data_IF_953922291400
#
_entry.id   IF_953922291400
#
_cell.length_a   1.000
_cell.length_b   1.000
_cell.length_c   1.000
_cell.angle_alpha   90.00
_cell.angle_beta   90.00
_cell.angle_gamma   90.00
#
_symmetry.space_group_name_H-M   'P 1'
#
loop_
_entity.id
_entity.type
_entity.pdbx_description
1 polymer ?
#
# COMPACT_ATOMS: atom_id res chain seq x y z
N UNK A 1 45.72 43.08 -7.64
CA UNK A 1 46.44 42.12 -6.61
C UNK A 1 45.38 42.22 -4.99
N UNK A 2 43.97 41.53 -5.08
CA UNK A 2 43.56 41.56 -3.89
C UNK A 2 43.63 39.95 -3.60
N UNK A 3 43.90 40.07 -2.07
CA UNK A 3 44.18 38.77 -1.54
C UNK A 3 42.93 37.65 -1.01
N UNK A 4 43.05 36.38 -1.75
CA UNK A 4 42.48 35.32 -1.42
C UNK A 4 42.00 35.38 -0.09
N UNK A 5 41.05 34.93 0.96
CA UNK A 5 41.02 34.25 2.34
C UNK A 5 41.13 32.78 2.32
N UNK A 6 41.61 32.65 3.44
CA UNK A 6 42.23 31.68 3.65
C UNK A 6 41.06 30.65 4.10
N UNK A 7 40.73 29.39 2.97
CA UNK A 7 39.60 28.45 3.69
C UNK A 7 40.28 27.52 4.21
N UNK A 8 40.98 27.04 5.52
CA UNK A 8 41.72 26.08 6.40
C UNK A 8 41.16 26.39 7.68
N UNK A 9 39.96 26.49 7.69
CA UNK A 9 39.10 26.38 9.12
C UNK A 9 38.08 25.54 9.15
N UNK A 10 38.14 23.98 8.77
CA UNK A 10 37.20 23.02 8.64
C UNK A 10 38.37 22.18 9.21
N UNK A 11 38.20 22.51 10.95
CA UNK A 11 38.79 20.96 11.69
C UNK A 11 38.08 19.75 11.23
N UNK A 12 39.36 18.64 11.68
CA UNK A 12 38.74 17.54 11.52
C UNK A 12 37.64 17.04 12.62
N UNK A 13 36.32 17.41 12.31
CA UNK A 13 35.70 16.79 13.55
C UNK A 13 35.49 15.07 13.64
N UNK A 14 36.31 14.60 13.74
CA UNK A 14 36.30 13.03 14.18
C UNK A 14 35.03 13.06 14.73
N UNK A 15 34.40 12.38 13.76
CA UNK A 15 32.90 11.75 14.14
C UNK A 15 32.88 10.34 14.21
N UNK A 16 33.81 10.08 15.64
CA UNK A 16 33.80 8.80 16.08
C UNK A 16 31.91 8.65 16.94
N UNK A 17 31.50 8.41 15.77
CA UNK A 17 29.80 7.36 16.04
C UNK A 17 30.09 6.59 16.26
N UNK A 18 30.27 5.81 17.60
CA UNK A 18 29.66 4.67 18.17
C UNK A 18 28.37 3.92 17.01
N UNK A 19 29.80 2.98 16.02
CA UNK A 19 28.53 2.41 15.07
C UNK A 19 27.55 1.29 15.93
N UNK A 20 27.34 0.98 16.66
CA UNK A 20 26.96 0.18 17.49
C UNK A 20 25.75 -0.01 18.02
N UNK A 21 25.09 1.53 17.53
CA UNK A 21 23.81 1.79 17.97
C UNK A 21 23.21 2.39 16.97
N UNK A 22 23.16 1.05 15.43
CA UNK A 22 22.13 1.37 14.52
C UNK A 22 20.82 0.99 15.24
N UNK A 23 20.21 2.14 15.61
CA UNK A 23 18.87 1.92 15.93
C UNK A 23 17.98 1.12 14.42
N UNK A 24 17.84 0.47 14.42
CA UNK A 24 17.57 -0.31 13.25
C UNK A 24 15.83 -0.24 13.33
N UNK A 25 15.70 0.90 12.09
CA UNK A 25 14.03 1.00 11.86
C UNK A 25 13.40 0.12 12.05
N UNK A 26 11.93 0.07 12.54
CA UNK A 26 11.36 -0.94 12.17
C UNK A 26 11.05 -1.12 10.37
N UNK A 27 10.36 -2.74 10.20
CA UNK A 27 10.38 -2.69 8.74
C UNK A 27 8.95 -3.95 8.63
N UNK A 28 8.17 -3.68 7.80
CA UNK A 28 7.16 -4.30 7.29
C UNK A 28 7.36 -5.65 6.52
N UNK A 29 7.09 -6.90 7.52
CA UNK A 29 7.54 -8.12 6.59
C UNK A 29 7.12 -8.41 5.42
N UNK A 30 6.40 -7.79 5.13
CA UNK A 30 5.77 -8.13 4.13
C UNK A 30 5.76 -7.09 2.96
N UNK A 31 6.58 -6.09 3.00
CA UNK A 31 6.94 -4.99 1.33
C UNK A 31 8.11 -4.40 1.98
N UNK A 32 8.85 -4.79 2.43
CA UNK A 32 10.15 -4.19 3.53
C UNK A 32 10.39 -2.80 3.55
N UNK A 33 9.25 -2.13 3.24
CA UNK A 33 8.97 -0.62 3.49
C UNK A 33 9.54 -0.26 5.05
N UNK A 34 10.24 0.39 5.43
CA UNK A 34 10.43 1.30 6.90
C UNK A 34 9.27 1.59 7.06
N UNK A 35 9.12 1.82 8.32
CA UNK A 35 7.63 2.44 9.67
C UNK A 35 8.30 3.27 9.62
N UNK A 36 8.49 4.68 9.10
CA UNK A 36 9.16 5.52 9.38
C UNK A 36 7.78 6.21 10.19
N UNK A 37 7.67 7.56 10.96
CA UNK A 37 6.83 7.86 11.11
C UNK A 37 6.46 9.30 10.35
N UNK A 38 5.47 9.80 10.26
CA UNK A 38 5.20 10.48 8.92
C UNK A 38 6.65 11.42 8.99
N UNK A 39 6.87 11.30 7.22
CA UNK A 39 7.84 12.38 6.55
C UNK A 39 7.52 13.61 7.16
N UNK A 40 8.21 14.42 7.46
CA UNK A 40 8.43 15.97 8.37
C UNK A 40 7.39 16.88 7.72
N UNK A 41 6.85 17.20 6.21
CA UNK A 41 5.92 18.16 5.82
C UNK A 41 5.09 18.24 6.34
N UNK A 42 4.40 18.04 7.61
CA UNK A 42 3.42 18.23 8.54
C UNK A 42 4.23 17.95 9.66
N UNK A 43 3.77 19.21 11.06
CA UNK A 43 4.48 18.39 12.40
C UNK A 43 2.98 17.79 12.81
N UNK A 44 2.57 16.57 12.35
CA UNK A 44 1.88 15.56 12.46
C UNK A 44 2.31 14.49 13.00
N UNK A 45 2.51 14.76 14.18
CA UNK A 45 3.32 12.59 14.68
C UNK A 45 2.20 12.13 14.51
N UNK A 46 2.03 10.58 14.21
CA UNK A 46 0.89 10.19 14.21
C UNK A 46 0.20 8.90 15.28
N UNK A 47 1.08 9.64 16.61
CA UNK A 47 0.84 9.06 17.21
C UNK A 47 -0.28 10.60 18.52
N UNK A 48 -0.29 11.90 17.68
CA UNK A 48 -1.07 13.03 18.42
C UNK A 48 -2.39 12.47 17.61
N UNK A 49 -3.53 12.18 18.84
CA UNK A 49 -4.72 12.47 18.33
C UNK A 49 -5.50 12.93 17.23
N UNK A 50 -4.61 14.38 16.77
CA UNK A 50 -4.99 15.56 15.71
C UNK A 50 -5.00 14.97 14.41
N UNK A 51 -4.27 13.79 13.93
CA UNK A 51 -3.63 13.29 12.83
C UNK A 51 -5.12 13.33 11.82
N UNK A 52 -5.12 11.97 12.55
CA UNK A 52 -6.35 11.09 12.51
C UNK A 52 -7.59 12.07 12.50
N UNK A 53 -7.65 12.60 13.30
CA UNK A 53 -9.40 13.29 13.46
C UNK A 53 -9.36 14.88 12.56
N UNK A 54 -8.27 14.21 11.51
CA UNK A 54 -8.67 15.55 10.55
C UNK A 54 -9.54 14.84 9.14
N UNK A 55 -9.12 13.46 9.47
CA UNK A 55 -10.18 12.93 7.91
C UNK A 55 -11.55 13.11 8.87
N UNK A 56 -12.03 13.12 7.66
CA UNK A 56 -13.63 13.66 7.57
C UNK A 56 -14.59 12.46 8.34
N UNK A 57 -13.95 11.33 8.43
CA UNK A 57 -14.75 9.86 8.79
C UNK A 57 -15.05 10.24 10.43
N UNK A 58 -13.32 10.67 10.74
CA UNK A 58 -13.20 10.31 12.73
C UNK A 58 -13.07 11.98 12.77
N UNK A 59 -13.64 13.00 12.37
CA UNK A 59 -13.30 14.31 13.25
C UNK A 59 -13.98 14.04 14.05
N UNK A 60 -15.14 13.49 14.35
CA UNK A 60 -16.08 13.81 15.35
C UNK A 60 -15.54 13.54 17.10
N UNK A 61 -14.29 12.86 16.75
CA UNK A 61 -13.50 12.36 18.06
C UNK A 61 -12.86 13.47 18.26
N UNK A 62 -12.29 14.86 17.48
CA UNK A 62 -11.43 15.66 17.69
C UNK A 62 -11.71 15.88 19.36
N UNK A 63 -12.96 16.33 20.09
CA UNK A 63 -13.18 16.70 21.20
C UNK A 63 -13.64 15.72 22.03
N UNK A 64 -13.43 13.93 21.54
CA UNK A 64 -13.60 13.18 22.90
C UNK A 64 -12.20 13.27 23.70
N UNK A 65 -12.21 13.39 25.16
CA UNK A 65 -11.81 13.49 25.84
C UNK A 65 -11.17 12.03 26.17
N UNK A 66 -10.93 11.34 24.97
CA UNK A 66 -10.48 9.59 25.49
C UNK A 66 -9.32 9.21 25.62
N UNK A 67 -8.46 8.28 26.48
CA UNK A 67 -7.41 8.13 26.67
C UNK A 67 -7.15 7.17 25.06
N UNK A 68 -7.79 6.78 24.90
CA UNK A 68 -7.67 5.88 23.08
C UNK A 68 -8.94 5.69 23.12
N UNK A 69 -8.80 6.06 21.48
CA UNK A 69 -9.89 6.06 20.59
C UNK A 69 -9.75 4.68 19.76
N UNK A 70 -10.65 4.15 19.54
CA UNK A 70 -10.46 3.20 19.01
C UNK A 70 -11.30 2.42 18.13
N UNK A 71 -11.56 1.91 17.09
CA UNK A 71 -12.04 1.69 15.69
C UNK A 71 -12.05 -0.19 15.49
N UNK A 72 -13.62 -0.52 14.89
CA UNK A 72 -12.87 -1.56 14.06
C UNK A 72 -11.45 -1.62 13.01
N UNK A 73 -10.88 -2.35 13.48
CA UNK A 73 -9.16 -2.85 12.22
C UNK A 73 -9.82 -2.24 10.60
N UNK A 74 -11.10 -3.11 10.22
CA UNK A 74 -11.37 -3.15 9.03
C UNK A 74 -11.81 -1.48 9.02
N UNK A 75 -11.99 -0.68 9.55
CA UNK A 75 -12.53 0.72 9.02
C UNK A 75 -10.62 1.20 8.81
N UNK A 76 -9.81 0.86 9.17
CA UNK A 76 -8.76 1.91 8.88
C UNK A 76 -8.08 1.22 7.35
N UNK A 77 -8.33 -0.58 7.32
CA UNK A 77 -7.89 -1.21 6.17
C UNK A 77 -8.45 -0.26 4.69
N UNK A 78 -9.69 -0.57 5.02
CA UNK A 78 -10.29 0.00 3.95
C UNK A 78 -10.39 1.31 3.55
N UNK A 79 -9.70 2.03 4.39
CA UNK A 79 -9.68 3.61 4.26
C UNK A 79 -8.68 4.50 3.46
N UNK A 80 -8.86 5.35 2.60
CA UNK A 80 -7.70 6.17 1.59
C UNK A 80 -7.97 7.23 2.82
N UNK A 81 -6.48 7.99 3.10
CA UNK A 81 -5.96 8.64 4.17
C UNK A 81 -5.90 10.10 2.52
N UNK A 82 -7.13 10.70 2.48
CA UNK A 82 -7.05 11.69 1.17
C UNK A 82 -5.83 12.67 1.79
N UNK A 83 -6.27 13.49 3.47
CA UNK A 83 -5.76 14.54 3.97
C UNK A 83 -3.97 14.29 4.18
N UNK A 84 -3.93 13.04 4.57
CA UNK A 84 -2.25 12.29 4.73
C UNK A 84 -1.76 10.93 4.20
N UNK A 85 -1.47 10.54 3.02
CA UNK A 85 -1.61 9.57 2.30
C UNK A 85 -0.46 9.37 2.70
N UNK A 86 0.67 9.27 3.12
CA UNK A 86 1.68 8.95 4.02
C UNK A 86 1.42 7.80 5.24
N UNK A 87 -0.28 8.12 5.88
CA UNK A 87 -0.61 7.65 6.95
C UNK A 87 -0.83 5.85 6.97
N UNK A 88 -0.58 5.89 5.57
CA UNK A 88 -0.66 4.13 5.21
C UNK A 88 0.38 2.96 5.44
N UNK A 89 1.28 3.95 5.35
CA UNK A 89 3.02 3.47 5.74
C UNK A 89 3.15 3.59 7.68
N UNK A 90 2.15 4.12 8.28
CA UNK A 90 2.80 4.22 9.44
C UNK A 90 1.66 3.49 10.62
N UNK A 91 0.47 2.81 9.86
CA UNK A 91 -0.43 2.56 10.33
C UNK A 91 -0.57 1.17 10.18
N UNK A 92 0.14 0.11 11.61
CA UNK A 92 1.10 -0.95 11.41
C UNK A 92 -0.07 -1.86 12.33
N UNK A 93 0.11 -3.15 12.26
CA UNK A 93 0.03 -4.25 12.94
C UNK A 93 1.40 -4.97 13.78
N UNK A 94 1.01 -6.12 14.49
CA UNK A 94 2.23 -6.66 14.47
C UNK A 94 2.20 -8.32 14.72
N UNK A 95 2.85 -8.87 14.12
CA UNK A 95 2.97 -11.09 14.28
C UNK A 95 3.81 -10.80 15.64
N UNK A 96 3.10 -11.01 16.41
CA UNK A 96 3.51 -10.98 18.27
C UNK A 96 3.98 -12.56 18.56
N UNK A 97 5.20 -13.22 19.11
CA UNK A 97 5.15 -14.57 19.97
C UNK A 97 5.49 -14.09 21.47
N UNK A 98 4.89 -14.42 21.96
CA UNK A 98 4.95 -14.02 23.64
C UNK A 98 6.06 -15.43 23.94
N UNK A 99 6.73 -15.35 25.25
CA UNK A 99 7.85 -16.28 25.88
C UNK A 99 7.10 -17.93 25.51
N UNK A 100 6.21 -18.20 25.79
CA UNK A 100 5.61 -19.45 25.58
C UNK A 100 4.11 -19.11 24.92
N UNK A 101 4.06 -18.91 23.63
CA UNK A 101 2.70 -19.00 23.10
C UNK A 101 3.14 -19.03 21.35
N UNK A 102 2.20 -19.90 20.40
CA UNK A 102 2.40 -18.85 19.18
C UNK A 102 2.53 -17.76 18.84
N UNK A 103 3.15 -17.36 17.64
CA UNK A 103 2.98 -15.90 17.12
C UNK A 103 1.47 -15.94 16.67
N UNK A 104 0.80 -14.71 17.06
CA UNK A 104 -0.37 -14.26 17.07
C UNK A 104 -0.51 -12.99 16.46
N UNK A 105 -1.45 -11.89 15.33
CA UNK A 105 -1.66 -10.93 14.77
C UNK A 105 -2.09 -10.19 15.93
N UNK A 106 -1.56 -8.56 15.96
CA UNK A 106 -2.30 -8.09 17.02
C UNK A 106 -3.30 -6.93 15.80
N UNK A 107 -3.92 -6.04 16.57
CA UNK A 107 -4.69 -4.57 15.97
C UNK A 107 -3.95 -3.99 15.21
N UNK A 108 -4.23 -2.82 15.21
CA UNK A 108 -3.44 -1.60 14.25
C UNK A 108 -3.31 -0.42 14.90
N UNK A 109 -2.39 0.29 14.97
CA UNK A 109 -1.88 1.29 15.51
C UNK A 109 -1.34 1.77 14.72
N UNK A 110 -0.79 3.32 15.19
CA UNK A 110 0.16 4.24 14.11
C UNK A 110 1.58 4.21 14.89
N UNK A 111 2.26 4.12 14.47
CA UNK A 111 3.73 3.87 14.97
C UNK A 111 4.52 4.88 14.47
N UNK A 112 5.38 5.63 15.74
CA UNK A 112 6.67 6.56 15.34
C UNK A 112 7.36 6.46 15.38
N UNK A 113 8.62 7.59 14.50
CA UNK A 113 10.18 7.12 14.46
C UNK A 113 10.91 7.55 15.78
N UNK A 114 9.99 7.88 16.68
CA UNK A 114 10.64 8.54 18.24
C UNK A 114 10.12 7.71 19.01
N UNK A 115 9.22 6.32 18.91
CA UNK A 115 8.65 5.43 19.88
C UNK A 115 9.59 4.74 20.52
N UNK A 116 10.22 5.15 21.86
CA UNK A 116 11.03 4.87 22.84
C UNK A 116 10.38 3.07 22.96
N UNK A 117 11.24 2.18 22.41
CA UNK A 117 11.01 0.52 22.94
C UNK A 117 10.68 0.39 23.82
N UNK A 118 9.72 -0.16 23.98
CA UNK A 118 9.02 -1.25 23.56
C UNK A 118 7.90 -0.69 22.67
N UNK A 119 7.54 -0.98 21.75
CA UNK A 119 6.37 -0.71 21.00
C UNK A 119 5.23 -0.96 21.41
N UNK A 120 4.03 0.05 21.57
CA UNK A 120 2.51 -0.99 22.05
C UNK A 120 1.36 -1.02 21.18
N UNK A 121 0.74 -1.99 20.96
CA UNK A 121 -0.19 -2.10 19.89
C UNK A 121 -1.31 -3.15 20.57
N UNK A 122 -2.66 -2.40 20.49
CA UNK A 122 -3.77 -3.13 20.49
C UNK A 122 -3.92 -4.83 20.07
N UNK A 123 -3.84 -5.68 21.61
CA UNK A 123 -3.77 -7.30 21.54
C UNK A 123 -4.95 -7.89 20.28
N UNK A 124 -6.17 -7.19 20.24
CA UNK A 124 -7.04 -8.22 19.69
C UNK A 124 -6.93 -7.40 17.92
N UNK A 125 -6.63 -8.37 16.60
CA UNK A 125 -6.64 -7.83 15.74
C UNK A 125 -7.75 -7.45 15.32
N UNK A 126 -8.70 -7.60 15.88
CA UNK A 126 -10.16 -6.71 15.49
C UNK A 126 -10.38 -5.41 15.67
N UNK A 127 -9.26 -4.56 16.24
CA UNK A 127 -9.42 -3.53 16.87
C UNK A 127 -8.34 -2.34 16.95
N UNK A 128 -8.55 -1.20 16.14
CA UNK A 128 -7.45 -0.28 15.77
C UNK A 128 -7.69 1.04 16.57
N UNK A 129 -6.15 1.24 17.36
CA UNK A 129 -5.99 2.73 18.08
C UNK A 129 -5.80 3.67 16.68
N UNK A 130 -6.92 4.61 16.42
CA UNK A 130 -6.42 5.66 15.58
C UNK A 130 -6.02 7.17 16.50
N UNK A 131 -6.23 7.50 17.53
CA UNK A 131 -5.55 8.30 18.27
C UNK A 131 -6.19 8.25 20.10
N UNK A 132 -6.40 9.60 20.61
CA UNK A 132 -6.13 9.26 22.01
C UNK A 132 -5.45 10.78 22.46
N UNK A 133 -5.55 10.73 24.12
CA UNK A 133 -4.69 11.61 25.14
C UNK A 133 -3.00 11.36 24.59
N UNK A 134 -2.48 12.48 24.29
CA UNK A 134 -1.02 12.32 24.16
C UNK A 134 -0.10 12.22 25.10
N UNK A 135 -0.66 12.95 26.19
CA UNK A 135 0.56 13.31 27.72
C UNK A 135 -0.14 12.46 28.29
N UNK A 136 1.12 11.43 29.12
CA UNK A 136 0.74 10.69 30.17
C UNK A 136 0.02 9.03 29.80
N UNK A 137 0.14 9.01 28.59
CA UNK A 137 -0.76 8.17 28.11
C UNK A 137 -0.62 6.08 29.30
N UNK A 138 -1.10 6.39 29.72
CA UNK A 138 -1.60 4.83 30.37
C UNK A 138 -2.10 3.72 29.18
N UNK A 139 -1.44 2.96 28.99
CA UNK A 139 -1.84 1.49 28.50
C UNK A 139 -2.36 0.56 29.23
N UNK A 140 -3.89 0.22 29.31
CA UNK A 140 -4.70 -0.86 29.65
C UNK A 140 -4.24 -2.39 29.32
N UNK A 141 -5.00 -3.37 29.53
CA UNK A 141 -4.59 -4.71 29.31
C UNK A 141 -5.08 -4.88 27.94
N UNK A 142 -6.03 -3.93 27.34
CA UNK A 142 -6.27 -3.64 25.76
C UNK A 142 -4.73 -3.87 24.87
N UNK A 143 -3.83 -3.63 25.50
CA UNK A 143 -2.61 -3.21 24.66
C UNK A 143 -1.17 -4.24 24.84
N UNK A 144 -0.49 -4.41 24.24
CA UNK A 144 0.54 -5.40 24.31
C UNK A 144 2.01 -4.73 23.79
N UNK A 145 3.20 -4.80 25.00
CA UNK A 145 4.00 -4.66 24.46
C UNK A 145 4.57 -5.19 24.24
N UNK A 146 5.59 -4.75 22.74
CA UNK A 146 6.68 -5.85 22.29
C UNK A 146 7.57 -4.89 21.55
N UNK A 147 8.91 -5.78 21.20
CA UNK A 147 9.97 -5.66 21.07
C UNK A 147 9.54 -6.10 19.09
N UNK A 148 10.51 -4.95 18.28
CA UNK A 148 10.66 -5.57 17.13
C UNK A 148 11.75 -6.41 16.52
N UNK A 149 11.28 -7.62 16.05
CA UNK A 149 12.90 -8.71 15.99
C UNK A 149 13.21 -7.87 14.43
N UNK A 150 14.57 -7.59 14.52
CA UNK A 150 15.68 -7.41 13.05
C UNK A 150 15.41 -8.86 12.45
N UNK A 151 14.93 -8.01 11.35
CA UNK A 151 15.52 -9.62 10.14
C UNK A 151 16.49 -10.41 10.45
N UNK A 152 17.48 -9.76 10.36
CA UNK A 152 18.99 -10.17 11.05
C UNK A 152 19.42 -10.71 12.34
N UNK A 153 19.09 -10.23 13.25
CA UNK A 153 19.41 -10.79 14.55
C UNK A 153 18.20 -11.12 15.19
N UNK A 154 18.30 -12.76 16.01
CA UNK A 154 17.60 -12.98 17.01
C UNK A 154 17.97 -12.27 18.23
N UNK A 155 17.02 -11.39 18.68
CA UNK A 155 17.91 -10.80 20.04
C UNK A 155 17.29 -12.10 21.04
N UNK A 156 17.90 -12.32 22.52
CA UNK A 156 17.97 -13.62 23.20
C UNK A 156 16.64 -12.51 24.51
N UNK A 157 15.67 -12.56 24.42
CA UNK A 157 14.54 -12.03 24.28
C UNK A 157 13.87 -12.59 26.00
N UNK A 158 14.86 -12.96 27.02
CA UNK A 158 14.12 -13.99 28.06
C UNK A 158 12.74 -12.74 28.86
N UNK A 159 12.10 -13.32 28.66
CA UNK A 159 10.75 -12.91 28.82
C UNK A 159 9.83 -12.05 28.42
N UNK A 160 10.40 -11.30 27.14
CA UNK A 160 10.14 -10.34 26.20
C UNK A 160 9.24 -10.83 24.99
N UNK A 161 8.12 -10.00 24.90
CA UNK A 161 7.58 -9.95 23.37
C UNK A 161 7.67 -10.11 22.00
N UNK A 162 8.26 -10.45 21.32
CA UNK A 162 9.08 -10.21 20.23
C UNK A 162 8.09 -9.85 19.38
N UNK A 163 8.11 -9.17 17.95
CA UNK A 163 7.13 -9.69 16.76
C UNK A 163 7.86 -8.96 15.71
N UNK A 164 7.17 -9.48 14.60
CA UNK A 164 7.70 -8.07 13.33
C UNK A 164 6.76 -7.28 13.15
N UNK A 165 6.38 -6.47 12.20
CA UNK A 165 5.63 -5.22 12.10
C UNK A 165 5.31 -5.56 10.23
N UNK A 166 3.65 -5.28 9.99
CA UNK A 166 3.19 -5.09 9.00
C UNK A 166 2.38 -4.19 8.82
N UNK A 167 2.41 -3.50 7.60
CA UNK A 167 1.15 -2.08 7.57
C UNK A 167 -0.14 -2.90 7.27
N UNK A 168 -0.75 -2.00 8.01
CA UNK A 168 -2.37 -2.48 8.13
C UNK A 168 -2.86 -3.20 6.70
N UNK A 169 -2.46 -2.22 5.33
CA UNK A 169 -2.72 -1.89 4.23
C UNK A 169 -1.88 -3.11 3.29
N UNK A 170 -0.67 -4.07 3.75
CA UNK A 170 -0.35 -4.77 3.08
C UNK A 170 -0.84 -6.14 3.65
N UNK A 171 -1.64 -6.10 5.07
CA UNK A 171 -1.72 -7.36 5.27
C UNK A 171 -3.36 -7.40 4.63
N UNK A 172 -4.37 -6.27 4.86
CA UNK A 172 -5.13 -6.68 4.05
C UNK A 172 -5.31 -7.02 2.55
N UNK A 173 -3.94 -6.18 2.01
CA UNK A 173 -3.80 -6.74 0.50
C UNK A 173 -3.36 -8.34 -0.03
N UNK A 174 -3.12 -8.66 1.36
CA UNK A 174 -2.12 -10.01 1.37
C UNK A 174 -3.20 -11.38 1.39
N UNK A 175 -4.67 -10.43 2.38
CA UNK A 175 -5.33 -11.46 2.17
C UNK A 175 -6.10 -11.86 0.45
N UNK A 176 -5.56 -11.18 -0.44
CA UNK A 176 -6.45 -11.01 -1.61
C UNK A 176 -5.71 -12.27 -2.33
N UNK A 177 -4.28 -12.37 -1.80
CA UNK A 177 -3.35 -13.30 -2.25
C UNK A 177 -3.90 -14.69 -2.00
N UNK A 178 -3.07 -14.75 -0.49
CA UNK A 178 -3.54 -15.38 -0.07
C UNK A 178 -4.65 -15.67 1.77
N UNK A 179 -5.56 -16.17 1.68
CA UNK A 179 -6.46 -15.98 2.59
C UNK A 179 -5.70 -15.85 4.05
N UNK A 180 -5.58 -15.05 4.91
CA UNK A 180 -4.83 -14.75 6.17
C UNK A 180 -5.76 -15.74 7.16
N UNK A 181 -6.58 -16.17 6.68
CA UNK A 181 -6.87 -17.28 7.66
C UNK A 181 -6.31 -18.92 7.51
N UNK A 182 -5.27 -18.74 6.85
CA UNK A 182 -4.44 -19.79 6.18
C UNK A 182 -3.09 -19.54 7.20
N UNK A 183 -2.62 -18.39 6.57
CA UNK A 183 -1.52 -18.14 7.55
C UNK A 183 -1.54 -18.00 8.72
N UNK A 184 -3.15 -17.85 9.55
CA UNK A 184 -3.15 -18.03 11.09
C UNK A 184 -3.45 -18.94 11.44
N UNK A 185 -3.16 -20.04 11.04
CA UNK A 185 -3.05 -21.48 11.16
C UNK A 185 -2.06 -21.71 11.27
N UNK A 186 -0.91 -21.18 10.62
CA UNK A 186 0.52 -21.63 10.30
C UNK A 186 1.62 -20.43 10.63
N UNK A 187 1.02 -19.70 11.36
CA UNK A 187 2.20 -18.47 11.49
C UNK A 187 3.60 -18.37 11.95
N UNK A 188 3.81 -19.07 12.77
CA UNK A 188 5.35 -19.82 12.79
C UNK A 188 6.14 -20.27 11.31
N UNK A 189 5.21 -20.99 10.64
CA UNK A 189 5.85 -21.38 9.40
C UNK A 189 6.01 -19.76 7.94
N UNK A 190 4.66 -19.47 8.12
CA UNK A 190 4.64 -17.97 7.42
C UNK A 190 5.93 -16.72 7.79
N UNK A 191 6.00 -16.75 9.11
CA UNK A 191 6.71 -15.62 9.57
C UNK A 191 8.70 -16.27 9.32
N UNK A 192 8.54 -17.15 9.29
CA UNK A 192 10.24 -17.97 8.89
C UNK A 192 9.97 -18.00 7.50
N UNK A 193 9.34 -18.41 6.41
CA UNK A 193 9.32 -18.12 4.98
C UNK A 193 9.15 -16.94 5.01
N UNK A 194 8.87 -15.67 5.46
CA UNK A 194 9.03 -14.11 5.13
C UNK A 194 10.79 -13.53 5.50
N UNK A 195 10.61 -14.51 6.38
CA UNK A 195 12.17 -14.11 6.82
C UNK A 195 13.28 -14.60 5.51
N UNK A 196 13.33 -15.83 5.51
CA UNK A 196 14.08 -16.00 4.35
C UNK A 196 14.03 -15.57 3.08
N UNK A 197 12.81 -15.35 2.70
CA UNK A 197 12.65 -13.89 1.85
C UNK A 197 13.69 -13.42 1.53
N UNK A 198 13.24 -12.37 2.34
CA UNK A 198 14.20 -10.52 2.74
C UNK A 198 15.58 -11.45 2.84
N UNK A 199 15.95 -12.33 3.42
CA UNK A 199 17.79 -12.98 3.72
C UNK A 199 18.26 -13.26 2.24
N UNK A 200 17.56 -13.77 1.60
CA UNK A 200 17.85 -14.29 0.34
C UNK A 200 17.80 -12.72 -0.95
N UNK A 201 17.41 -12.07 -0.40
CA UNK A 201 17.52 -10.67 -1.29
C UNK A 201 18.41 -9.43 -0.93
N UNK A 202 19.11 -9.67 -0.48
CA UNK A 202 20.29 -8.41 -0.03
C UNK A 202 20.04 -7.40 0.71
N UNK A 203 18.90 -7.60 1.69
CA UNK A 203 18.02 -7.00 2.90
C UNK A 203 18.28 -5.27 2.94
N UNK A 204 17.72 -5.51 1.22
CA UNK A 204 17.33 -4.19 0.68
C UNK A 204 16.00 -3.50 1.42
N UNK A 205 16.13 -3.16 2.78
CA UNK A 205 14.88 -2.38 3.79
C UNK A 205 14.49 -1.36 2.62
N UNK A 206 13.56 -0.83 1.46
CA UNK A 206 12.41 0.03 1.27
C UNK A 206 12.43 1.36 1.78
N UNK A 207 13.30 1.93 1.34
CA UNK A 207 12.71 3.90 2.21
C UNK A 207 14.21 4.04 3.35
N UNK A 208 15.06 3.38 3.31
CA UNK A 208 16.42 3.94 3.54
C UNK A 208 17.26 6.00 2.80
N UNK A 209 16.78 5.09 1.39
CA UNK A 209 17.87 5.83 0.71
C UNK A 209 16.47 6.95 -0.37
N UNK A 210 15.48 6.71 -0.03
CA UNK A 210 14.34 7.64 -0.50
C UNK A 210 14.78 8.86 0.67
N UNK A 211 15.45 9.31 0.86
CA UNK A 211 15.65 11.03 2.07
C UNK A 211 15.48 12.06 0.84
N UNK A 212 15.53 11.47 -0.46
CA UNK A 212 16.01 12.40 -1.60
C UNK A 212 14.32 13.27 -1.81
N UNK A 213 13.69 11.89 -2.19
CA UNK A 213 11.89 12.38 -2.62
C UNK A 213 11.30 12.50 -1.46
N UNK A 214 11.78 11.97 -0.15
CA UNK A 214 11.13 12.72 1.39
C UNK A 214 11.47 14.19 1.22
N UNK A 215 12.62 14.80 0.88
CA UNK A 215 12.91 15.90 0.85
C UNK A 215 12.45 16.99 0.23
N UNK A 216 12.30 16.27 -1.80
CA UNK A 216 11.56 17.05 -2.44
C UNK A 216 10.41 17.45 -2.40
N UNK A 217 8.98 16.32 -1.50
CA UNK A 217 7.79 16.13 -1.00
C UNK A 217 7.87 17.12 -0.22
N UNK A 218 8.79 17.46 1.15
CA UNK A 218 9.03 18.53 1.98
C UNK A 218 8.95 20.08 1.31
N UNK A 219 10.07 20.20 0.71
CA UNK A 219 10.76 21.58 0.26
C UNK A 219 9.47 22.26 -0.98
N UNK A 220 8.75 21.00 -1.55
CA UNK A 220 7.83 21.55 -2.83
C UNK A 220 8.62 21.98 -3.82
N UNK A 221 9.97 21.44 -3.94
CA UNK A 221 11.45 21.33 -4.54
C UNK A 221 10.53 21.23 -6.55
N UNK A 222 11.38 22.35 -7.04
CA UNK A 222 10.94 22.32 -8.67
C UNK A 222 12.01 20.89 -8.97
N UNK A 223 12.32 20.00 -8.34
CA UNK A 223 13.46 19.17 -9.10
C UNK A 223 13.02 17.72 -8.74
N UNK A 224 12.17 16.74 -9.12
CA UNK A 224 11.58 15.41 -8.63
C UNK A 224 13.16 14.34 -9.07
N UNK A 225 13.00 14.11 -7.90
CA UNK A 225 14.59 13.29 -7.94
C UNK A 225 14.23 12.02 -9.12
N UNK A 226 13.42 11.45 -8.87
CA UNK A 226 12.42 10.16 -9.60
C UNK A 226 12.30 9.16 -8.35
N UNK A 227 11.94 8.23 -8.78
CA UNK A 227 11.61 6.79 -7.97
C UNK A 227 13.28 6.57 -7.66
N UNK A 228 13.56 6.45 -6.52
CA UNK A 228 14.85 4.87 -6.34
C UNK A 228 14.05 3.84 -6.86
N UNK A 229 12.89 3.65 -6.52
CA UNK A 229 12.75 2.02 -6.67
C UNK A 229 11.77 1.91 -7.81
N UNK A 230 11.53 2.79 -8.64
CA UNK A 230 10.75 3.16 -9.74
C UNK A 230 8.99 3.45 -9.50
N UNK A 231 8.60 3.27 -7.85
CA UNK A 231 7.32 3.82 -7.58
C UNK A 231 7.13 5.00 -6.50
N UNK A 232 6.17 5.38 -6.72
CA UNK A 232 5.95 6.29 -5.01
C UNK A 232 5.54 5.45 -3.76
N UNK A 233 6.90 4.66 -3.01
CA UNK A 233 6.41 4.43 -1.86
C UNK A 233 5.94 4.32 -0.69
N UNK A 234 5.11 5.61 -0.96
CA UNK A 234 4.33 6.29 0.20
C UNK A 234 2.99 6.14 -0.37
N UNK A 235 2.58 6.23 -1.09
CA UNK A 235 0.93 6.16 -1.98
C UNK A 235 0.75 4.41 -1.97
N UNK A 236 -0.89 4.28 -0.83
CA UNK A 236 -1.18 3.55 -0.49
C UNK A 236 -1.34 2.34 -1.64
N UNK A 237 -0.91 1.09 -1.49
CA UNK A 237 -0.50 0.08 -2.85
C UNK A 237 -2.01 -0.77 -2.59
N UNK A 238 -3.08 -0.55 -1.51
CA UNK A 238 -4.00 -1.31 -1.01
C UNK A 238 -5.64 -0.79 -1.98
N UNK A 239 -5.69 0.89 -1.84
CA UNK A 239 -6.59 2.05 -2.15
C UNK A 239 -5.94 2.74 -3.28
N UNK A 240 -6.07 3.09 -3.87
CA UNK A 240 -6.14 3.50 -5.13
C UNK A 240 -7.18 4.34 -5.52
N UNK A 241 -8.17 5.43 -4.90
CA UNK A 241 -8.68 6.15 -5.51
C UNK A 241 -9.41 6.32 -7.06
N UNK A 242 -8.66 6.61 -8.00
CA UNK A 242 -8.98 6.90 -9.35
C UNK A 242 -9.45 5.31 -10.16
N UNK A 243 -9.15 4.05 -9.77
CA UNK A 243 -9.40 2.77 -9.78
C UNK A 243 -10.98 3.14 -9.55
N UNK A 244 -10.97 2.99 -8.01
CA UNK A 244 -12.63 2.99 -7.47
C UNK A 244 -13.32 4.15 -8.40
N UNK A 245 -12.83 4.76 -8.49
CA UNK A 245 -14.02 6.07 -9.14
C UNK A 245 -14.11 5.38 -10.27
N UNK A 246 -13.07 4.52 -11.47
CA UNK A 246 -13.78 4.09 -12.83
C UNK A 246 -14.50 2.81 -12.52
N UNK A 247 -14.22 2.27 -11.18
CA UNK A 247 -14.90 1.02 -11.45
C UNK A 247 -16.76 1.75 -11.29
N UNK A 248 -16.84 2.64 -9.98
CA UNK A 248 -17.68 3.02 -9.92
C UNK A 248 -18.63 3.83 -11.04
N UNK A 249 -17.95 4.44 -12.05
CA UNK A 249 -18.30 4.75 -12.57
C UNK A 249 -18.87 4.32 -14.16
N UNK A 250 -18.15 2.91 -14.26
CA UNK A 250 -18.65 1.97 -14.85
C UNK A 250 -20.05 1.22 -15.11
N UNK A 251 -19.92 1.00 -13.11
CA UNK A 251 -21.39 0.60 -12.60
C UNK A 251 -22.72 1.60 -12.92
N UNK A 252 -22.56 2.67 -12.50
CA UNK A 252 -23.31 4.03 -12.99
C UNK A 252 -23.21 3.92 -14.28
N UNK A 253 -22.66 3.48 -15.33
CA UNK A 253 -23.38 3.83 -16.90
C UNK A 253 -23.96 2.44 -17.03
N UNK A 254 -23.80 1.10 -16.63
CA UNK A 254 -24.38 0.03 -16.64
C UNK A 254 -25.55 0.22 -16.33
N UNK A 255 -26.01 0.60 -15.45
CA UNK A 255 -27.30 1.11 -14.41
C UNK A 255 -27.91 1.91 -15.51
N UNK A 256 -27.75 3.03 -16.05
CA UNK A 256 -28.50 4.10 -17.05
C UNK A 256 -28.61 3.33 -18.54
N UNK A 257 -27.71 2.39 -19.05
CA UNK A 257 -27.45 1.75 -20.43
C UNK A 257 -29.01 1.18 -20.31
N UNK A 258 -29.24 0.10 -19.14
CA UNK A 258 -30.56 -0.86 -19.52
C UNK A 258 -31.70 0.01 -19.64
N UNK A 259 -31.84 1.12 -19.00
CA UNK A 259 -32.89 2.08 -19.64
C UNK A 259 -33.44 2.54 -21.08
N UNK A 260 -32.12 2.38 -22.15
CA UNK A 260 -32.11 2.69 -23.29
C UNK A 260 -32.17 2.04 -24.35
N UNK A 261 -31.78 0.42 -24.35
CA UNK A 261 -31.41 -0.18 -25.33
C UNK A 261 -32.17 -0.72 -26.31
N UNK A 262 -32.45 0.32 -27.60
CA UNK A 262 -32.51 0.33 -29.08
C UNK A 262 -31.07 -0.22 -29.39
N UNK A 263 -31.24 -1.51 -30.14
CA UNK A 263 -29.90 -1.93 -30.88
C UNK A 263 -29.77 -1.57 -32.14
N UNK A 264 -28.47 -0.37 -31.79
CA UNK A 264 -27.46 -0.20 -32.71
C UNK A 264 -27.14 -0.92 -33.78
N UNK A 265 -27.35 -0.45 -35.37
CA UNK A 265 -27.20 -1.51 -36.35
C UNK A 265 -26.30 -2.03 -36.60
N UNK A 266 -26.09 -3.52 -36.73
CA UNK A 266 -25.32 -4.14 -37.21
C UNK A 266 -24.05 -3.57 -37.97
N UNK A 267 -22.97 -3.70 -37.44
CA UNK A 267 -21.85 -3.36 -38.27
C UNK A 267 -21.21 -4.63 -39.43
N UNK A 268 -21.05 -4.42 -40.27
CA UNK A 268 -20.85 -5.26 -41.29
C UNK A 268 -20.11 -6.13 -41.22
N UNK A 269 -19.19 -6.14 -40.41
CA UNK A 269 -17.82 -7.13 -39.86
C UNK A 269 -18.13 -7.95 -39.06
N UNK A 270 -17.86 -9.27 -39.31
CA UNK A 270 -18.02 -9.79 -38.82
C UNK A 270 -17.41 -10.18 -36.88
N UNK A 271 -17.69 -10.21 -35.98
CA UNK A 271 -17.34 -9.66 -34.51
C UNK A 271 -15.47 -10.53 -34.52
N UNK A 272 -15.45 -11.48 -34.76
CA UNK A 272 -13.71 -12.09 -34.96
C UNK A 272 -13.12 -11.27 -35.84
N UNK A 273 -13.38 -10.54 -36.63
CA UNK A 273 -12.99 -9.73 -37.49
C UNK A 273 -12.65 -8.56 -36.65
N UNK A 274 -13.46 -8.09 -36.05
CA UNK A 274 -13.62 -6.75 -35.43
C UNK A 274 -12.89 -6.94 -34.39
N UNK A 275 -12.79 -7.85 -33.67
CA UNK A 275 -11.23 -7.90 -32.72
C UNK A 275 -10.29 -8.17 -32.63
N UNK A 276 -10.10 -9.30 -33.83
CA UNK A 276 -9.11 -9.00 -34.41
C UNK A 276 -8.09 -7.52 -35.06
N UNK A 277 -9.03 -6.75 -35.19
CA UNK A 277 -8.25 -5.35 -35.53
C UNK A 277 -8.55 -4.50 -34.43
N UNK A 278 -8.93 -4.75 -32.90
CA UNK A 278 -8.71 -4.63 -31.67
C UNK A 278 -7.52 -4.57 -31.09
N UNK A 279 -7.48 -6.09 -31.45
CA UNK A 279 -6.20 -6.49 -30.85
C UNK A 279 -5.17 -6.11 -31.46
N UNK A 280 -5.47 -5.99 -32.78
CA UNK A 280 -4.13 -5.41 -33.77
C UNK A 280 -3.56 -3.54 -33.52
N UNK A 281 -4.70 -2.57 -32.96
CA UNK A 281 -5.03 -1.13 -32.61
C UNK A 281 -4.70 -0.83 -31.56
N UNK A 282 -4.36 -2.03 -30.45
CA UNK A 282 -4.09 -1.69 -28.99
C UNK A 282 -4.03 -3.40 -28.15
N UNK A 283 -3.07 -3.91 -28.11
CA UNK A 283 -2.63 -4.96 -28.05
C UNK A 283 -2.58 -5.26 -26.66
N UNK A 284 -2.88 -6.62 -25.73
CA UNK A 284 -3.17 -6.79 -24.73
C UNK A 284 -2.02 -6.50 -23.69
N UNK A 285 -0.61 -7.67 -24.07
CA UNK A 285 0.61 -7.60 -23.50
C UNK A 285 1.37 -5.78 -22.85
N UNK A 286 1.11 -4.91 -24.30
CA UNK A 286 1.99 -3.78 -23.87
C UNK A 286 0.94 -2.76 -25.11
N UNK A 287 0.70 -1.70 -24.30
CA UNK A 287 -0.01 -0.64 -24.73
C UNK A 287 0.54 0.53 -24.39
N UNK A 288 0.39 1.69 -25.05
CA UNK A 288 0.33 2.92 -24.70
C UNK A 288 -0.56 3.92 -24.72
N UNK A 289 -0.38 4.92 -24.33
CA UNK A 289 -1.70 5.80 -24.38
C UNK A 289 -2.63 6.19 -25.85
N UNK A 290 -1.52 5.91 -26.36
CA UNK A 290 -1.76 6.39 -28.29
C UNK A 290 -2.77 5.09 -28.28
N UNK A 291 -2.90 4.29 -28.08
CA UNK A 291 -3.14 2.76 -28.64
C UNK A 291 -4.16 2.58 -27.87
N UNK A 292 -4.78 3.20 -25.99
CA UNK A 292 -5.57 2.83 -25.91
C UNK A 292 -6.78 4.20 -26.42
N UNK A 293 -6.65 5.45 -27.01
CA UNK A 293 -7.14 6.50 -27.51
C UNK A 293 -7.51 5.81 -29.06
N UNK A 294 -6.73 5.54 -29.88
CA UNK A 294 -6.71 4.77 -31.20
C UNK A 294 -8.40 3.76 -30.74
N UNK A 295 -8.00 3.14 -29.78
CA UNK A 295 -9.13 1.31 -29.97
C UNK A 295 -10.08 2.55 -29.38
N UNK A 296 -10.09 3.52 -28.62
CA UNK A 296 -11.70 4.24 -27.99
C UNK A 296 -12.26 4.76 -29.18
N UNK A 297 -11.21 5.79 -30.09
CA UNK A 297 -11.51 6.16 -31.27
C UNK A 297 -12.24 5.23 -32.24
N UNK A 298 -11.69 4.09 -32.67
CA UNK A 298 -12.42 3.03 -33.48
C UNK A 298 -13.25 2.22 -32.84
N UNK A 299 -13.73 2.10 -31.46
CA UNK A 299 -14.90 1.53 -31.22
C UNK A 299 -16.10 2.61 -31.13
N UNK A 300 -15.84 3.60 -30.97
CA UNK A 300 -16.91 5.00 -31.64
C UNK A 300 -17.08 5.12 -33.03
N UNK A 301 -16.46 5.31 -33.74
CA UNK A 301 -16.24 5.37 -35.38
C UNK A 301 -17.39 4.43 -35.80
N UNK A 302 -16.99 3.23 -35.79
CA UNK A 302 -17.43 1.53 -36.01
C UNK A 302 -19.25 1.30 -34.72
N UNK A 303 -19.80 1.84 -33.81
CA UNK A 303 -19.84 2.31 -33.15
C UNK A 303 -19.92 0.45 -32.57
N UNK A 304 -18.67 -0.19 -32.52
CA UNK A 304 -18.98 -1.32 -31.55
C UNK A 304 -18.34 -1.07 -30.31
N UNK A 305 -19.82 -2.77 -29.82
CA UNK A 305 -20.17 -3.13 -28.43
C UNK A 305 -18.85 -3.99 -28.82
N UNK A 306 -18.31 -4.75 -28.07
CA UNK A 306 -17.30 -6.16 -27.67
C UNK A 306 -18.10 -7.19 -26.46
N UNK A 307 -18.28 -8.12 -26.45
CA UNK A 307 -18.53 -9.21 -25.12
C UNK A 307 -17.88 -8.65 -24.19
N UNK A 308 -18.03 -8.81 -22.67
CA UNK A 308 -17.30 -8.48 -21.31
C UNK A 308 -16.00 -9.24 -21.49
N UNK A 309 -16.35 -10.64 -22.15
CA UNK A 309 -14.80 -11.51 -22.08
C UNK A 309 -13.75 -11.03 -22.50
N UNK A 310 -13.92 -10.24 -23.58
CA UNK A 310 -13.14 -9.53 -24.63
C UNK A 310 -12.27 -8.43 -23.35
N UNK A 311 -12.99 -7.92 -22.44
CA UNK A 311 -12.58 -6.49 -21.57
C UNK A 311 -12.32 -7.48 -20.67
N UNK A 312 -12.32 -8.11 -19.95
CA UNK A 312 -12.16 -9.25 -19.16
C UNK A 312 -10.69 -9.80 -19.20
N UNK A 313 -10.96 -10.01 -20.41
CA UNK A 313 -8.90 -10.81 -20.42
C UNK A 313 -8.31 -9.86 -20.31
N UNK A 314 -8.31 -8.28 -20.76
CA UNK A 314 -7.55 -7.07 -20.53
C UNK A 314 -6.56 -7.15 -19.51
N UNK A 315 -7.68 -6.64 -18.48
CA UNK A 315 -7.31 -6.45 -17.08
C UNK A 315 -6.78 -7.07 -16.28
N UNK A 316 -5.37 -6.80 -15.65
CA UNK A 316 -4.61 -7.65 -15.34
C UNK A 316 -5.11 -7.67 -13.55
N UNK A 317 -5.93 -9.19 -13.21
CA UNK A 317 -6.10 -9.22 -11.67
C UNK A 317 -5.60 -9.00 -10.83
N UNK A 318 -3.99 -9.56 -11.18
CA UNK A 318 -3.11 -9.25 -10.32
C UNK A 318 -2.94 -8.08 -9.87
N UNK A 319 -2.48 -7.25 -10.41
CA UNK A 319 -3.05 -5.88 -10.34
C UNK A 319 -4.37 -5.04 -9.57
N UNK A 320 -5.07 -5.02 -10.33
CA UNK A 320 -6.32 -4.44 -9.95
C UNK A 320 -7.28 -6.13 -8.86
N UNK A 321 -6.79 -5.43 -7.70
CA UNK A 321 -7.82 -6.64 -6.74
C UNK A 321 -8.80 -6.55 -7.00
N UNK A 322 -9.66 -5.39 -7.10
CA UNK A 322 -10.87 -5.15 -6.81
C UNK A 322 -12.05 -5.79 -8.17
N UNK A 323 -10.87 -6.63 -8.87
CA UNK A 323 -11.76 -6.42 -10.07
C UNK A 323 -12.57 -8.46 -9.64
N UNK A 324 -11.69 -8.76 -8.86
CA UNK A 324 -12.49 -10.33 -8.27
C UNK A 324 -13.86 -10.03 -7.38
N UNK A 325 -13.59 -9.37 -6.51
CA UNK A 325 -15.39 -9.03 -5.74
C UNK A 325 -16.30 -8.29 -7.12
N UNK A 326 -15.40 -7.66 -8.16
CA UNK A 326 -17.07 -7.27 -9.31
C UNK A 326 -16.92 -8.44 -10.36
N UNK A 327 -16.12 -9.52 -10.43
CA UNK A 327 -16.34 -10.63 -10.91
C UNK A 327 -17.73 -11.66 -10.21
N UNK A 328 -17.36 -11.89 -8.81
CA UNK A 328 -18.22 -12.53 -8.02
C UNK A 328 -19.71 -11.42 -7.68
N UNK A 329 -19.30 -10.45 -7.92
CA UNK A 329 -20.67 -9.37 -7.38
C UNK A 329 -21.94 -9.63 -8.50
N UNK A 330 -23.30 -9.94 -8.23
CA UNK A 330 -24.17 -9.74 -9.84
C UNK A 330 -24.37 -8.14 -9.94
N UNK A 331 -23.67 -7.16 -9.77
CA UNK A 331 -23.71 -5.96 -10.36
C UNK A 331 -23.79 -6.18 -11.70
N UNK A 332 -24.51 -5.22 -12.32
CA UNK A 332 -24.29 -5.11 -13.83
C UNK A 332 -22.96 -4.15 -13.72
N UNK A 333 -22.15 -4.23 -15.00
CA UNK A 333 -20.67 -3.45 -15.25
C UNK A 333 -20.95 -3.31 -16.50
N UNK A 334 -20.34 -2.01 -16.79
CA UNK A 334 -20.20 -1.72 -18.39
C UNK A 334 -18.73 -1.97 -18.49
N UNK A 335 -18.31 -3.22 -19.06
CA UNK A 335 -17.25 -3.92 -18.99
C UNK A 335 -16.75 -3.64 -19.76
N UNK A 336 -16.95 -2.55 -21.11
CA UNK A 336 -16.23 -1.68 -22.14
C UNK A 336 -15.45 -0.22 -21.34
N UNK A 337 -16.48 0.26 -20.79
CA UNK A 337 -15.94 1.23 -20.41
C UNK A 337 -14.94 1.14 -19.35
N UNK A 338 -14.88 0.36 -18.58
CA UNK A 338 -13.92 -0.08 -17.57
C UNK A 338 -12.94 -0.78 -17.49
N UNK A 339 -12.87 -1.73 -19.13
CA UNK A 339 -12.04 -1.74 -19.42
C UNK A 339 -10.58 -0.97 -19.83
N UNK A 340 -11.73 0.29 -20.97
CA UNK A 340 -10.90 1.26 -21.34
C UNK A 340 -10.54 2.50 -21.04
N UNK A 341 -11.28 2.49 -19.10
CA UNK A 341 -10.71 3.90 -18.37
C UNK A 341 -9.61 3.09 -17.62
N UNK A 342 -9.16 2.04 -17.52
CA UNK A 342 -8.23 1.13 -16.17
C UNK A 342 -7.04 0.89 -17.11
N UNK A 343 -7.44 1.02 -18.61
CA UNK A 343 -6.24 0.83 -19.52
C UNK A 343 -5.36 1.80 -19.87
N UNK A 344 -6.10 3.07 -19.72
CA UNK A 344 -5.86 4.13 -19.89
C UNK A 344 -5.29 4.87 -18.69
N UNK A 345 -5.58 4.21 -17.56
CA UNK A 345 -4.89 4.85 -16.27
C UNK A 345 -3.67 4.26 -16.43
N UNK A 346 -3.64 3.31 -16.59
CA UNK A 346 -1.94 2.33 -16.40
C UNK A 346 -0.99 2.65 -18.16
N UNK A 347 -1.48 3.16 -19.00
CA UNK A 347 -1.39 3.70 -19.99
C UNK A 347 -0.31 5.12 -19.87
N UNK A 348 -1.00 5.92 -18.77
CA UNK A 348 -0.60 7.12 -18.16
C UNK A 348 0.78 6.90 -17.49
N UNK A 349 2.05 7.08 -18.10
CA UNK A 349 3.20 6.90 -17.14
C UNK A 349 3.25 7.93 -16.12
N UNK A 350 3.00 9.20 -16.08
CA UNK A 350 3.49 10.82 -15.29
C UNK A 350 1.90 9.89 -14.47
N UNK A 351 1.00 9.74 -14.87
CA UNK A 351 -0.18 9.47 -13.24
C UNK A 351 0.49 8.23 -12.49
N UNK A 352 0.76 6.92 -13.46
CA UNK A 352 0.92 5.70 -12.98
C UNK A 352 2.31 5.61 -12.33
N UNK A 353 3.16 6.27 -12.64
CA UNK A 353 4.27 6.30 -11.49
C UNK A 353 4.42 6.97 -10.09
N UNK A 354 3.34 8.15 -10.30
CA UNK A 354 3.00 8.79 -8.89
C UNK A 354 1.51 7.99 -8.17
N UNK A 355 0.96 7.39 -8.71
CA UNK A 355 -0.21 6.83 -8.03
C UNK A 355 0.43 5.68 -7.53
N UNK A 356 -1.03 4.86 -6.42
CA UNK A 356 -0.71 3.88 -6.00
C UNK A 356 -0.71 2.20 -6.56
N UNK A 357 -0.28 2.65 -7.69
CA UNK A 357 -0.23 1.18 -8.47
C UNK A 357 1.20 0.89 -8.64
N UNK A 358 1.87 1.34 -8.83
CA UNK A 358 3.46 1.09 -8.87
C UNK A 358 4.00 0.47 -7.99
N UNK A 359 3.28 0.99 -6.49
CA UNK A 359 3.96 0.19 -5.17
C UNK A 359 2.90 -0.69 -4.86
N UNK A 360 1.89 -1.30 -5.57
CA UNK A 360 1.01 -1.90 -5.12
C UNK A 360 1.90 -3.18 -6.27
N UNK A 361 1.95 -3.39 -7.42
CA UNK A 361 2.43 -4.15 -8.32
C UNK A 361 3.83 -4.50 -7.48
N UNK A 362 4.84 -3.56 -6.95
CA UNK A 362 6.18 -4.06 -6.32
C UNK A 362 5.37 -4.73 -4.87
N UNK A 363 4.90 -4.72 -4.07
CA UNK A 363 3.99 -5.19 -2.96
C UNK A 363 3.74 -6.45 -2.86
N UNK A 364 2.54 -6.52 -4.67
CA UNK A 364 2.33 -7.70 -4.40
C UNK A 364 3.17 -8.76 -4.99
N UNK A 365 4.27 -8.03 -5.96
CA UNK A 365 5.54 -9.50 -6.72
C UNK A 365 6.33 -10.03 -5.18
N UNK A 366 6.26 -9.33 -3.77
CA UNK A 366 6.93 -9.40 -2.63
C UNK A 366 5.96 -10.64 -2.09
N UNK A 367 4.73 -10.53 -2.14
CA UNK A 367 3.80 -10.96 -1.49
C UNK A 367 3.17 -12.52 -2.09
N UNK A 368 3.82 -12.59 -2.99
CA UNK A 368 3.59 -13.95 -4.47
C UNK A 368 4.96 -14.81 -3.71
N UNK A 369 5.72 -14.00 -3.58
CA UNK A 369 7.27 -14.68 -4.16
C UNK A 369 7.08 -15.55 -2.18
N UNK A 370 6.48 -14.64 -1.64
CA UNK A 370 6.75 -15.06 0.21
C UNK A 370 5.63 -16.22 -0.09
N UNK A 371 4.59 -16.14 -0.89
CA UNK A 371 3.18 -16.83 -0.92
C UNK A 371 3.65 -18.27 -1.22
N UNK A 372 4.36 -18.26 -2.72
CA UNK A 372 5.17 -19.74 -2.96
C UNK A 372 5.59 -20.46 -2.56
N UNK A 373 6.65 -19.91 -1.70
CA UNK A 373 7.95 -20.32 -0.63
C UNK A 373 6.37 -21.39 0.77
N UNK A 374 5.54 -20.37 0.81
CA UNK A 374 4.84 -20.33 2.49
C UNK A 374 3.98 -21.99 1.41
N UNK A 375 3.54 -21.97 0.11
CA UNK A 375 2.64 -23.48 0.24
C UNK A 375 3.61 -24.43 -0.43
N UNK A 376 4.88 -23.97 -0.66
CA UNK A 376 6.12 -25.58 -0.71
C UNK A 376 6.30 -26.31 0.31
N UNK A 377 6.84 -25.00 1.56
CA UNK A 377 7.04 -26.06 2.61
C UNK A 377 5.82 -27.05 3.55
N UNK A 378 4.84 -27.14 2.96
CA UNK A 378 3.88 -28.33 3.46
C UNK A 378 3.94 -29.63 4.02
#
# INVERSE_FOLDING_TARGET
MAADPDWDMYGDIDWDIDSDDINETPTCILCGVMVRGMIHSQPANPTTSAVLFREDKWKHYRKAKLEHVMVPSKEVEERDFKKFPSMWSCMCRAIIKEPATQYFLSGITAMGSEDQRPYVIPKSPNMARIGGRTRGLQYDDRFIKFYTEIIEEPSDPKGKNIGFIVHAHCWALLNHIIPTALIESDMDKFVRVAREYWLDHDHKSWGIDDFALSDWKRCGGTFYPGFAYGCDIYKNPLIVPEVQKTIQRAIDRATKTKEKCTQSRCSPVPLEVAIMIAEWTCPIDYYTSADVNNLRNMLSAWQWTFPDWFWKRRLKEDIFVELKSLREADYSIDWQALGLDLMGLVSNREWYDCSGLPNRERVLGCMTAIKARFLQMS
#
